data_IF_997199991544
#
_entry.id   IF_997199991544
#
_cell.length_a   1.000
_cell.length_b   1.000
_cell.length_c   1.000
_cell.angle_alpha   90.00
_cell.angle_beta   90.00
_cell.angle_gamma   90.00
#
_symmetry.space_group_name_H-M   'P 1'
#
loop_
_entity.id
_entity.type
_entity.pdbx_description
1 polymer ?
#
# COMPACT_ATOMS: atom_id res chain seq x y z
N UNK A 1 -27.30 27.50 2.69
CA UNK A 1 -27.51 26.09 1.92
C UNK A 1 -26.45 25.30 1.79
N UNK A 2 -26.04 24.48 2.01
CA UNK A 2 -24.88 23.17 2.64
C UNK A 2 -24.99 22.23 1.33
N UNK A 3 -23.86 22.48 0.30
CA UNK A 3 -24.35 21.52 -0.98
C UNK A 3 -23.95 19.83 -0.53
N UNK A 4 -24.85 19.40 -0.82
CA UNK A 4 -24.21 18.07 -0.42
C UNK A 4 -23.38 17.38 -1.45
N UNK A 5 -22.15 17.13 -1.29
CA UNK A 5 -21.25 17.03 -1.66
C UNK A 5 -21.29 15.28 -1.62
N UNK A 6 -22.09 14.80 -1.17
CA UNK A 6 -22.05 13.33 -1.00
C UNK A 6 -22.32 12.14 -2.27
N UNK A 7 -23.03 13.26 -3.12
CA UNK A 7 -23.98 11.87 -4.17
C UNK A 7 -23.77 12.66 -5.56
N UNK A 8 -23.01 12.93 -6.27
CA UNK A 8 -22.69 13.70 -7.18
C UNK A 8 -22.67 12.78 -9.00
N UNK A 9 -22.67 13.61 -10.05
CA UNK A 9 -22.16 13.10 -11.21
C UNK A 9 -21.03 14.36 -11.95
N UNK A 10 -19.88 13.80 -12.38
CA UNK A 10 -18.91 14.70 -13.62
C UNK A 10 -19.03 14.00 -14.79
N UNK A 11 -19.62 14.87 -15.76
CA UNK A 11 -19.43 14.28 -17.00
C UNK A 11 -18.13 14.97 -17.89
N UNK A 12 -17.29 14.63 -18.85
CA UNK A 12 -16.65 15.72 -19.64
C UNK A 12 -16.79 14.92 -20.55
N UNK A 13 -16.26 15.46 -22.18
CA UNK A 13 -15.35 15.40 -22.98
C UNK A 13 -14.08 15.17 -23.07
N UNK A 14 -12.97 14.11 -23.69
CA UNK A 14 -11.74 14.44 -23.14
C UNK A 14 -11.17 13.88 -25.32
N UNK A 15 -9.94 14.68 -25.62
CA UNK A 15 -9.01 14.26 -26.43
C UNK A 15 -8.09 14.36 -26.35
N UNK A 16 -7.11 12.98 -26.69
CA UNK A 16 -5.79 13.18 -26.72
C UNK A 16 -5.01 14.10 -27.56
N UNK A 17 -5.01 15.64 -27.88
CA UNK A 17 -4.35 15.80 -28.57
C UNK A 17 -2.44 15.70 -29.15
N UNK A 18 -1.86 15.29 -27.60
CA UNK A 18 -0.49 15.05 -27.95
C UNK A 18 -0.69 13.77 -26.53
N UNK A 19 0.73 13.32 -26.58
CA UNK A 19 1.45 12.33 -25.70
C UNK A 19 2.01 11.01 -26.50
N UNK A 20 1.87 10.06 -25.58
CA UNK A 20 2.65 8.85 -25.93
C UNK A 20 1.71 7.94 -26.70
N UNK A 21 2.30 7.81 -27.80
CA UNK A 21 1.90 6.22 -28.86
C UNK A 21 2.64 5.52 -28.76
N UNK A 22 2.59 4.62 -30.20
CA UNK A 22 3.86 3.64 -30.29
C UNK A 22 4.59 4.31 -31.19
N UNK A 23 3.94 5.50 -31.79
CA UNK A 23 4.88 6.18 -32.68
C UNK A 23 5.61 8.04 -31.94
N UNK A 24 5.62 8.13 -31.36
CA UNK A 24 5.92 9.30 -30.35
C UNK A 24 6.24 8.89 -29.06
N UNK A 25 7.25 8.97 -28.42
CA UNK A 25 7.47 8.81 -27.03
C UNK A 25 7.22 10.19 -26.07
N UNK A 26 7.11 11.17 -27.00
CA UNK A 26 7.23 12.32 -26.66
C UNK A 26 5.81 12.93 -25.99
N UNK A 27 5.21 12.63 -24.39
CA UNK A 27 4.42 12.97 -23.94
C UNK A 27 4.62 12.97 -22.31
N UNK A 28 4.04 14.17 -21.69
CA UNK A 28 4.43 14.46 -20.21
C UNK A 28 2.69 14.58 -19.67
N UNK A 29 1.46 14.32 -20.73
CA UNK A 29 0.43 15.48 -19.84
C UNK A 29 -0.28 13.87 -19.46
N UNK A 30 -0.63 13.73 -18.08
CA UNK A 30 -1.58 13.49 -17.69
C UNK A 30 -3.16 14.27 -17.43
N UNK A 31 -4.35 13.84 -17.35
CA UNK A 31 -5.83 14.82 -17.15
C UNK A 31 -5.71 13.80 -15.55
N UNK A 32 -5.95 15.03 -14.24
CA UNK A 32 -6.36 14.31 -13.17
C UNK A 32 -7.42 15.69 -12.74
N UNK A 33 -8.27 14.76 -12.58
CA UNK A 33 -9.33 15.34 -11.59
C UNK A 33 -9.75 15.09 -10.12
N UNK A 34 -9.57 15.94 -9.21
CA UNK A 34 -9.43 15.64 -7.74
C UNK A 34 -11.07 15.99 -7.44
N UNK A 35 -11.49 15.85 -6.77
CA UNK A 35 -12.80 14.98 -6.25
C UNK A 35 -13.29 14.60 -4.30
N UNK A 36 -13.94 15.12 -3.43
CA UNK A 36 -14.32 14.77 -2.45
C UNK A 36 -13.06 15.20 -2.05
N UNK A 37 -12.72 16.51 -2.31
CA UNK A 37 -11.68 17.57 -1.98
C UNK A 37 -12.16 18.00 -0.49
N UNK A 38 -11.58 18.08 0.50
CA UNK A 38 -11.56 18.74 1.89
C UNK A 38 -10.34 19.68 2.13
N UNK A 39 -9.12 19.38 1.42
CA UNK A 39 -8.07 19.97 1.65
C UNK A 39 -6.93 19.52 1.18
N UNK A 40 -5.77 19.97 0.79
CA UNK A 40 -4.60 19.51 0.36
C UNK A 40 -3.99 17.92 1.04
N UNK A 41 -4.70 17.95 1.80
CA UNK A 41 -4.06 16.73 2.94
C UNK A 41 -5.34 15.48 2.77
N UNK A 42 -5.97 16.03 2.16
CA UNK A 42 -7.58 15.24 2.13
C UNK A 42 -8.26 15.40 0.96
N UNK A 43 -7.71 14.26 -0.18
CA UNK A 43 -8.52 14.53 -1.43
C UNK A 43 -8.44 13.75 -2.05
N UNK A 44 -9.85 12.99 -3.36
CA UNK A 44 -9.13 11.72 -4.44
C UNK A 44 -9.16 12.29 -5.12
N UNK A 45 -8.38 11.49 -6.97
CA UNK A 45 -8.28 11.91 -7.71
C UNK A 45 -8.35 11.01 -9.13
N UNK A 46 -8.81 11.11 -9.97
CA UNK A 46 -9.18 10.51 -10.91
C UNK A 46 -8.37 10.87 -12.33
N UNK A 47 -7.18 10.01 -12.65
CA UNK A 47 -6.25 10.11 -13.58
C UNK A 47 -6.37 8.96 -14.78
N UNK A 48 -6.20 9.92 -15.30
CA UNK A 48 -6.25 9.17 -17.48
C UNK A 48 -5.26 9.43 -17.27
N UNK A 49 -4.21 8.91 -17.94
CA UNK A 49 -2.71 8.56 -18.00
C UNK A 49 -2.18 8.53 -19.15
N UNK A 50 -1.80 9.25 -20.17
CA UNK A 50 -1.00 8.80 -21.37
C UNK A 50 0.20 8.32 -21.53
N UNK A 51 1.34 7.88 -20.68
CA UNK A 51 2.42 7.75 -20.65
C UNK A 51 2.06 5.95 -20.32
N UNK A 52 1.62 5.67 -19.21
CA UNK A 52 1.70 4.22 -18.74
C UNK A 52 0.16 3.76 -19.20
N UNK A 53 -0.60 4.46 -20.18
CA UNK A 53 -1.64 3.80 -20.62
C UNK A 53 -2.54 3.18 -19.73
N UNK A 54 -2.98 4.04 -18.70
CA UNK A 54 -3.28 3.73 -17.28
C UNK A 54 -4.51 4.92 -17.01
N UNK A 55 -5.72 4.02 -16.66
CA UNK A 55 -6.42 5.35 -15.68
C UNK A 55 -6.34 4.68 -13.81
N UNK A 56 -6.04 5.72 -13.33
CA UNK A 56 -5.54 5.53 -12.07
C UNK A 56 -7.12 6.09 -11.03
N UNK A 57 -7.84 5.67 -9.77
CA UNK A 57 -7.78 5.72 -8.89
C UNK A 57 -7.21 6.21 -7.40
N UNK A 58 -6.88 7.25 -7.29
CA UNK A 58 -6.02 7.33 -5.86
C UNK A 58 -6.37 8.47 -5.02
N UNK A 59 -5.70 8.96 -3.94
CA UNK A 59 -5.96 9.80 -2.87
C UNK A 59 -4.66 9.95 -1.92
N UNK A 60 -5.50 10.87 -1.23
CA UNK A 60 -4.37 11.66 -0.10
C UNK A 60 -5.09 11.84 0.85
N UNK A 61 -5.15 11.00 2.32
CA UNK A 61 -5.47 10.74 3.36
C UNK A 61 -4.82 11.03 4.29
N UNK A 62 -4.94 12.49 5.20
CA UNK A 62 -4.11 12.80 5.98
C UNK A 62 -2.33 12.59 6.13
N UNK A 63 -2.54 13.57 4.34
CA UNK A 63 -1.22 13.64 4.00
C UNK A 63 -0.49 12.61 3.44
N UNK A 64 -1.44 11.28 3.45
CA UNK A 64 -0.55 10.31 3.02
C UNK A 64 -1.22 9.81 1.77
N UNK A 65 -0.52 9.66 0.51
CA UNK A 65 -1.12 8.96 -0.68
C UNK A 65 -1.41 7.33 -1.02
N UNK A 66 -2.36 7.27 -0.85
CA UNK A 66 -3.43 5.87 -1.33
C UNK A 66 -3.42 5.63 -2.98
N UNK A 67 -3.14 4.66 -3.47
CA UNK A 67 -3.50 3.75 -4.67
C UNK A 67 -4.99 3.04 -4.33
N UNK A 68 -6.43 3.48 -4.97
CA UNK A 68 -7.59 2.99 -4.74
C UNK A 68 -7.29 1.45 -5.92
N UNK A 69 -7.41 1.90 -6.98
CA UNK A 69 -7.63 1.31 -8.49
C UNK A 69 -6.62 1.60 -9.74
N UNK A 70 -6.31 0.52 -10.36
CA UNK A 70 -5.06 0.96 -11.63
C UNK A 70 -5.73 -0.19 -12.38
N UNK A 71 -6.00 0.65 -13.62
CA UNK A 71 -7.09 0.16 -15.10
C UNK A 71 -6.03 0.31 -16.06
N UNK A 72 -5.77 -0.84 -17.39
CA UNK A 72 -5.52 -0.32 -18.53
C UNK A 72 -6.16 0.68 -19.29
N UNK A 73 -5.74 1.77 -19.90
CA UNK A 73 -6.73 2.03 -20.86
C UNK A 73 -5.82 3.12 -21.47
N UNK A 74 -6.22 2.99 -22.83
CA UNK A 74 -5.07 4.14 -23.67
C UNK A 74 -6.11 4.56 -24.73
N UNK A 75 -5.80 6.23 -24.07
CA UNK A 75 -6.44 7.31 -25.41
C UNK A 75 -6.22 7.25 -26.65
N UNK A 76 -6.58 7.12 -27.33
CA UNK A 76 -6.44 6.78 -29.03
C UNK A 76 -6.20 8.41 -29.29
N UNK A 77 -5.07 8.58 -29.96
CA UNK A 77 -5.20 10.38 -30.20
C UNK A 77 -5.97 10.85 -31.84
N UNK A 78 -6.81 12.22 -31.19
CA UNK A 78 -7.49 12.89 -31.90
C UNK A 78 -8.80 12.40 -31.69
N UNK A 79 -9.49 10.94 -31.28
CA UNK A 79 -10.28 10.41 -30.33
C UNK A 79 -10.79 11.62 -29.68
N UNK A 80 -12.22 11.61 -29.70
CA UNK A 80 -13.14 12.04 -28.74
C UNK A 80 -13.63 11.16 -27.76
N UNK A 81 -13.50 10.69 -26.75
CA UNK A 81 -14.16 10.47 -25.58
C UNK A 81 -15.17 10.90 -24.15
N UNK A 82 -16.10 10.16 -24.17
CA UNK A 82 -16.85 10.55 -23.35
C UNK A 82 -16.73 9.95 -21.63
N UNK A 83 -16.39 10.98 -20.51
CA UNK A 83 -15.58 10.38 -19.38
C UNK A 83 -16.91 10.97 -18.60
N UNK A 84 -17.26 9.88 -17.39
CA UNK A 84 -18.16 10.13 -16.24
C UNK A 84 -17.67 9.19 -14.95
N UNK A 85 -17.78 9.94 -14.03
CA UNK A 85 -17.83 9.57 -12.85
C UNK A 85 -18.63 9.98 -11.85
N UNK A 86 -18.64 8.85 -11.35
CA UNK A 86 -19.79 8.69 -10.14
C UNK A 86 -19.70 8.49 -9.05
N UNK A 87 -20.29 9.60 -7.48
CA UNK A 87 -20.02 9.44 -6.45
C UNK A 87 -21.47 9.40 -6.05
N UNK A 88 -21.49 8.18 -4.90
CA UNK A 88 -22.47 7.47 -4.00
C UNK A 88 -21.62 7.31 -2.74
N UNK A 89 -22.29 8.64 -1.80
CA UNK A 89 -21.68 7.99 -0.55
C UNK A 89 -19.94 7.94 -0.39
N UNK A 90 -19.96 6.80 -0.22
CA UNK A 90 -18.07 6.25 -0.37
C UNK A 90 -17.81 5.03 -1.56
N UNK A 91 -19.02 5.04 -2.24
CA UNK A 91 -18.30 4.32 -3.60
C UNK A 91 -18.04 5.21 -4.56
N UNK A 92 -17.51 4.84 -5.19
CA UNK A 92 -16.74 5.54 -6.73
C UNK A 92 -16.64 5.07 -8.06
N UNK A 93 -17.43 5.31 -9.28
CA UNK A 93 -17.36 4.31 -10.10
C UNK A 93 -16.74 5.15 -11.25
N UNK A 94 -16.04 5.17 -12.54
CA UNK A 94 -15.55 5.53 -13.22
C UNK A 94 -15.51 4.77 -14.42
N UNK A 95 -16.06 5.84 -15.59
CA UNK A 95 -16.55 4.84 -16.92
C UNK A 95 -15.71 6.21 -17.84
N UNK A 96 -15.63 5.36 -19.26
CA UNK A 96 -14.96 5.78 -20.21
C UNK A 96 -15.84 5.11 -21.33
N UNK A 97 -16.84 6.13 -22.50
CA UNK A 97 -17.33 5.44 -23.61
C UNK A 97 -18.45 4.60 -22.67
N UNK A 98 -19.25 5.26 -21.47
CA UNK A 98 -20.04 4.11 -20.97
C UNK A 98 -19.35 2.52 -20.49
N UNK A 99 -18.19 1.84 -20.68
CA UNK A 99 -17.45 1.19 -20.58
C UNK A 99 -16.37 1.29 -18.70
N UNK A 100 -17.37 0.18 -17.72
CA UNK A 100 -16.28 0.73 -16.58
C UNK A 100 -15.44 0.40 -16.42
N UNK A 101 -14.26 1.50 -15.97
CA UNK A 101 -12.79 1.01 -15.72
C UNK A 101 -12.58 0.72 -14.14
N UNK A 102 -13.21 2.08 -13.04
CA UNK A 102 -13.21 1.61 -11.90
C UNK A 102 -14.29 1.42 -11.09
N UNK A 103 -14.28 0.76 -10.43
CA UNK A 103 -15.75 0.82 -8.99
C UNK A 103 -15.18 0.34 -7.82
N UNK A 104 -15.03 1.23 -6.69
CA UNK A 104 -14.26 1.26 -5.63
C UNK A 104 -15.00 1.43 -4.42
N UNK A 105 -15.53 0.75 -3.53
CA UNK A 105 -16.05 1.41 -2.19
C UNK A 105 -14.45 1.80 -1.51
N UNK A 106 -14.81 3.65 -1.16
CA UNK A 106 -13.73 3.75 -0.09
C UNK A 106 -13.94 3.44 1.38
N UNK A 107 -13.21 2.74 1.96
CA UNK A 107 -13.32 2.14 2.76
C UNK A 107 -12.60 2.82 3.92
N UNK A 108 -12.70 3.79 4.97
CA UNK A 108 -11.82 4.05 6.49
C UNK A 108 -10.87 3.06 6.83
N UNK A 109 -9.97 3.56 6.12
CA UNK A 109 -8.71 2.76 6.09
C UNK A 109 -8.43 2.52 8.06
N UNK A 110 -8.87 0.89 8.40
CA UNK A 110 -8.62 0.51 10.24
C UNK A 110 -7.67 0.14 9.83
N UNK A 111 -6.22 0.55 10.47
CA UNK A 111 -4.79 0.11 10.67
C UNK A 111 -4.81 -1.13 11.05
N UNK A 112 -4.54 -2.35 10.72
CA UNK A 112 -3.97 -3.67 11.59
C UNK A 112 -3.32 -3.10 12.47
N UNK A 113 -3.81 -3.82 13.78
CA UNK A 113 -2.76 -3.66 14.79
C UNK A 113 -1.20 -4.31 14.74
N UNK A 114 -1.62 -5.42 14.10
CA UNK A 114 -0.14 -6.25 13.75
C UNK A 114 -0.37 -6.81 12.23
N UNK A 115 0.84 -6.20 11.92
CA UNK A 115 0.81 -6.23 10.17
C UNK A 115 2.22 -7.45 9.72
N UNK A 116 2.16 -8.64 9.46
CA UNK A 116 3.10 -9.84 9.47
C UNK A 116 2.90 -10.42 7.56
N UNK A 117 4.05 -11.15 7.29
CA UNK A 117 4.57 -11.77 6.09
C UNK A 117 5.47 -12.31 6.32
N UNK A 118 5.33 -13.42 5.34
CA UNK A 118 6.15 -14.89 5.60
C UNK A 118 6.95 -15.00 3.79
N UNK A 119 8.13 -15.25 4.23
CA UNK A 119 8.78 -15.61 2.41
C UNK A 119 9.76 -16.74 2.90
N UNK A 120 9.71 -17.90 1.78
CA UNK A 120 10.62 -19.33 2.07
C UNK A 120 11.88 -18.42 1.31
N UNK A 121 13.14 -18.74 1.51
CA UNK A 121 14.19 -18.30 0.47
C UNK A 121 14.33 -20.12 0.03
N UNK A 122 14.84 -20.08 -1.25
CA UNK A 122 14.95 -21.08 -1.69
C UNK A 122 16.29 -22.43 -0.93
N UNK A 123 17.02 -21.95 -0.34
CA UNK A 123 17.45 -22.91 0.74
C UNK A 123 16.99 -23.30 1.75
N UNK A 124 15.30 -23.21 2.36
CA UNK A 124 14.65 -23.52 2.94
C UNK A 124 14.97 -22.86 4.26
N UNK A 125 15.41 -21.71 4.11
CA UNK A 125 15.33 -20.52 5.37
C UNK A 125 13.56 -19.95 5.18
N UNK A 126 12.96 -19.47 6.52
CA UNK A 126 11.92 -19.05 6.26
C UNK A 126 11.89 -17.65 7.13
N UNK A 127 11.70 -16.71 6.49
CA UNK A 127 11.76 -15.35 6.91
C UNK A 127 10.19 -14.31 7.61
N UNK A 128 10.37 -14.51 8.52
CA UNK A 128 8.77 -13.87 8.96
C UNK A 128 9.49 -12.10 9.64
N UNK A 129 8.17 -11.48 8.61
CA UNK A 129 8.22 -9.93 9.52
C UNK A 129 6.74 -9.55 9.84
N UNK A 130 7.49 -8.97 10.99
CA UNK A 130 6.14 -8.63 11.74
C UNK A 130 6.54 -6.80 12.44
N UNK A 131 5.18 -6.18 12.88
CA UNK A 131 5.28 -5.10 13.01
C UNK A 131 4.21 -4.96 13.97
N UNK A 132 4.16 -4.24 15.09
CA UNK A 132 3.14 -4.14 16.41
C UNK A 132 3.11 -2.53 16.10
N UNK A 133 2.11 -2.24 15.89
CA UNK A 133 1.45 -0.81 15.66
C UNK A 133 1.19 -0.10 16.55
N UNK A 134 0.56 -1.13 18.23
CA UNK A 134 0.38 -0.66 19.48
C UNK A 134 0.86 -0.38 20.25
N UNK A 135 0.82 0.38 21.22
CA UNK A 135 1.66 0.76 22.08
C UNK A 135 1.87 -0.26 23.07
N UNK A 136 1.43 -1.10 23.10
CA UNK A 136 1.44 -2.44 24.24
C UNK A 136 2.08 -3.74 23.60
N UNK A 137 2.36 -4.27 24.39
CA UNK A 137 3.07 -5.59 23.91
C UNK A 137 1.95 -7.05 23.18
N UNK A 138 2.48 -7.66 21.97
CA UNK A 138 1.71 -8.76 21.39
C UNK A 138 2.13 -10.01 22.08
N UNK A 139 1.80 -10.95 22.20
CA UNK A 139 1.80 -12.48 21.78
C UNK A 139 1.64 -12.60 20.44
N UNK A 140 2.97 -13.73 19.90
CA UNK A 140 2.73 -14.19 18.81
C UNK A 140 2.98 -15.70 18.92
N UNK A 141 2.50 -16.00 17.93
CA UNK A 141 2.38 -17.46 18.22
C UNK A 141 2.23 -18.00 16.54
N UNK A 142 3.96 -18.60 16.10
CA UNK A 142 4.22 -19.03 14.67
C UNK A 142 4.29 -20.41 14.86
N UNK A 143 3.15 -20.99 13.77
CA UNK A 143 3.16 -22.35 13.49
C UNK A 143 3.50 -22.52 11.97
N UNK A 144 4.20 -23.53 11.56
CA UNK A 144 4.63 -23.86 10.46
C UNK A 144 3.66 -25.27 10.25
N UNK A 145 3.41 -25.59 8.68
CA UNK A 145 3.06 -26.39 8.02
C UNK A 145 3.62 -27.68 7.35
N UNK A 146 4.87 -27.35 7.33
CA UNK A 146 6.28 -28.61 7.07
C UNK A 146 6.17 -30.13 8.14
N UNK A 147 6.14 -30.97 7.57
CA UNK A 147 6.43 -32.35 7.43
C UNK A 147 7.40 -32.36 8.88
N UNK A 148 6.57 -33.02 9.88
CA UNK A 148 7.52 -33.46 11.29
C UNK A 148 9.15 -33.79 11.25
N UNK A 149 9.51 -34.27 9.71
CA UNK A 149 10.73 -34.78 9.89
C UNK A 149 11.58 -33.85 9.50
N UNK A 150 11.38 -32.39 9.39
CA UNK A 150 12.21 -31.38 9.20
C UNK A 150 12.49 -30.15 9.98
N UNK A 151 12.55 -30.51 10.95
CA UNK A 151 12.40 -29.43 12.29
C UNK A 151 13.29 -28.42 12.56
N UNK A 152 12.84 -27.13 12.73
CA UNK A 152 13.57 -25.81 12.79
C UNK A 152 14.37 -25.62 14.31
N UNK A 153 15.81 -25.85 13.81
CA UNK A 153 16.49 -25.57 15.02
C UNK A 153 17.32 -24.48 15.38
N UNK A 154 17.07 -23.28 14.42
CA UNK A 154 17.33 -22.06 15.19
C UNK A 154 16.61 -21.18 14.61
N UNK A 155 16.32 -19.65 15.04
CA UNK A 155 15.63 -18.29 14.86
C UNK A 155 16.74 -17.39 15.21
N UNK A 156 17.16 -17.02 14.04
CA UNK A 156 17.52 -15.42 14.29
C UNK A 156 17.32 -14.03 14.28
N UNK A 157 17.06 -13.32 15.28
CA UNK A 157 15.69 -12.19 15.75
C UNK A 157 16.32 -10.70 15.31
N UNK A 158 15.77 -9.95 14.56
CA UNK A 158 16.11 -8.48 14.50
C UNK A 158 15.39 -7.90 14.85
N UNK A 159 15.43 -6.99 15.77
CA UNK A 159 14.05 -5.98 16.46
C UNK A 159 14.60 -4.83 16.32
N UNK A 160 13.52 -4.07 15.97
CA UNK A 160 13.99 -2.58 16.15
C UNK A 160 12.82 -2.33 16.92
N UNK A 161 12.92 -1.81 18.43
CA UNK A 161 12.31 -1.60 19.54
C UNK A 161 12.93 -1.02 20.03
N UNK A 162 12.18 -0.48 21.02
CA UNK A 162 12.54 0.79 22.29
C UNK A 162 12.78 2.05 21.92
N UNK A 163 12.48 2.30 20.57
CA UNK A 163 12.99 3.67 19.62
C UNK A 163 11.54 4.49 19.74
N UNK A 164 11.68 6.18 19.66
CA UNK A 164 10.63 7.00 20.12
C UNK A 164 10.32 7.42 18.45
N UNK A 165 9.42 7.85 17.86
CA UNK A 165 8.55 7.47 16.79
C UNK A 165 9.60 8.68 15.86
N UNK A 166 10.00 9.34 16.19
CA UNK A 166 11.14 10.59 15.72
C UNK A 166 12.24 10.88 15.74
N UNK A 167 12.74 9.24 16.54
CA UNK A 167 14.51 8.53 16.74
C UNK A 167 15.04 8.23 15.03
N UNK A 168 16.13 9.00 14.95
CA UNK A 168 16.78 8.67 13.35
C UNK A 168 18.30 8.89 13.48
N UNK A 169 19.15 8.05 13.06
CA UNK A 169 20.18 8.51 12.84
C UNK A 169 21.05 9.98 12.15
N UNK A 170 21.77 9.96 12.88
CA UNK A 170 22.00 11.41 12.37
C UNK A 170 23.96 11.36 12.28
N UNK A 171 24.72 12.23 11.64
CA UNK A 171 26.03 12.56 11.38
C UNK A 171 26.27 12.32 13.23
N UNK A 172 26.33 13.26 13.89
CA UNK A 172 26.73 13.02 15.15
C UNK A 172 26.26 11.68 16.05
N UNK A 173 25.44 11.02 15.87
CA UNK A 173 24.40 9.81 16.10
C UNK A 173 24.51 8.45 15.08
N UNK A 174 25.32 8.10 14.28
CA UNK A 174 24.97 7.31 13.28
C UNK A 174 24.00 5.77 13.44
N UNK A 175 24.61 5.50 14.62
CA UNK A 175 24.10 4.03 15.11
C UNK A 175 22.67 4.32 16.13
N UNK A 176 22.07 5.54 16.58
CA UNK A 176 21.21 5.83 17.18
C UNK A 176 20.06 4.38 17.25
N UNK A 177 19.62 4.31 15.96
CA UNK A 177 18.52 3.32 15.51
C UNK A 177 19.57 2.43 14.55
N UNK A 178 19.51 0.84 15.34
CA UNK A 178 20.00 -0.12 14.84
C UNK A 178 18.62 -1.22 15.57
N UNK A 179 19.16 -2.47 15.05
CA UNK A 179 18.76 -3.41 14.94
C UNK A 179 19.18 -4.01 16.25
N UNK A 180 18.26 -4.83 17.48
CA UNK A 180 19.02 -5.78 18.04
C UNK A 180 18.66 -6.82 17.53
N UNK A 181 19.72 -7.51 17.88
CA UNK A 181 20.04 -9.11 17.42
C UNK A 181 19.81 -9.76 18.20
N UNK A 182 19.10 -11.61 18.17
CA UNK A 182 19.57 -12.30 19.22
C UNK A 182 19.40 -13.52 18.83
N UNK A 183 20.14 -14.90 18.56
CA UNK A 183 20.17 -16.03 18.22
C UNK A 183 19.38 -16.75 19.21
N UNK A 184 18.09 -17.94 18.99
CA UNK A 184 17.55 -18.63 20.10
C UNK A 184 17.60 -19.72 19.09
N UNK A 185 17.84 -21.41 20.10
CA UNK A 185 17.64 -22.44 18.99
C UNK A 185 16.59 -23.43 19.78
N UNK A 186 15.29 -23.37 18.74
CA UNK A 186 14.51 -24.21 18.59
C UNK A 186 14.39 -25.16 18.27
N UNK A 187 13.47 -26.12 18.87
CA UNK A 187 13.15 -27.53 18.63
C UNK A 187 12.01 -27.62 18.23
N UNK A 188 11.30 -27.56 17.12
CA UNK A 188 10.06 -28.05 16.35
C UNK A 188 9.35 -27.47 15.33
N UNK A 189 7.91 -27.45 14.91
CA UNK A 189 7.31 -26.34 14.32
C UNK A 189 6.52 -25.62 14.70
N UNK A 190 6.65 -24.60 15.44
CA UNK A 190 6.29 -23.50 16.23
C UNK A 190 7.32 -23.02 17.06
N UNK A 191 7.05 -21.38 16.97
CA UNK A 191 7.63 -20.25 18.04
C UNK A 191 7.27 -19.00 18.63
N UNK A 192 7.06 -19.42 19.88
CA UNK A 192 6.40 -18.11 20.61
C UNK A 192 7.08 -16.64 20.83
N UNK A 193 6.58 -16.17 20.53
CA UNK A 193 7.45 -14.53 20.90
C UNK A 193 6.65 -13.58 21.45
N UNK A 194 7.09 -12.20 22.52
CA UNK A 194 6.25 -11.00 22.62
C UNK A 194 6.57 -10.18 22.02
N UNK A 195 6.27 -9.64 21.08
CA UNK A 195 6.61 -8.49 20.45
C UNK A 195 6.18 -7.14 20.85
N UNK A 196 7.27 -6.63 21.31
CA UNK A 196 7.12 -4.98 22.09
C UNK A 196 6.06 -4.21 21.29
N UNK A 197 5.89 -3.51 21.81
CA UNK A 197 4.90 -2.11 21.61
C UNK A 197 5.82 -1.58 20.32
N UNK A 198 5.28 -0.54 19.14
CA UNK A 198 5.98 0.03 18.67
C UNK A 198 7.17 -0.53 17.66
N UNK A 199 7.34 -2.03 17.36
CA UNK A 199 8.08 -2.44 17.28
C UNK A 199 8.52 -3.08 15.26
N UNK A 200 9.13 -3.50 14.97
CA UNK A 200 9.50 -4.04 13.87
C UNK A 200 10.29 -5.28 13.97
N UNK A 201 10.26 -6.81 13.90
CA UNK A 201 10.57 -7.55 14.06
C UNK A 201 10.83 -8.46 13.05
N UNK A 202 12.25 -8.82 13.02
CA UNK A 202 12.27 -9.91 11.60
C UNK A 202 12.93 -11.23 12.28
N UNK A 203 12.17 -12.28 11.70
CA UNK A 203 12.74 -14.10 12.01
C UNK A 203 12.77 -14.64 10.93
N UNK A 204 14.51 -15.11 11.05
CA UNK A 204 15.09 -16.03 9.99
C UNK A 204 15.20 -17.38 10.63
N UNK A 205 14.47 -18.28 10.25
CA UNK A 205 14.87 -19.55 10.89
C UNK A 205 14.91 -20.65 9.78
N UNK A 206 15.93 -21.38 10.80
CA UNK A 206 16.86 -22.21 10.06
C UNK A 206 16.80 -23.79 10.58
N UNK A 207 16.88 -24.24 9.54
CA UNK A 207 16.74 -25.45 9.95
C UNK A 207 18.38 -26.29 10.60
#
# INVERSE_FOLDING_TARGET
MKTDSSNYAISFHFVKRNGISKDNLKGTHSFELEFAVKDNENKLSWKIDGWQRLTTLNGIIHGSVCDLGLYYFEAEKEKEYEAKLLVKGNHVQAYIDDVLYCDHICKKAVPELLYYSAVKENKGTVIVKTVNVEAKEKELFMTFSENESEKWSKVHIFAMEGFLPDDRNSLDSPCKVVPKEKIEVINGNGYQYILPGNSFTVFRFEK
#
